data_IF_850024172110
#
_entry.id   IF_850024172110
#
_cell.length_a   1.000
_cell.length_b   1.000
_cell.length_c   1.000
_cell.angle_alpha   90.00
_cell.angle_beta   90.00
_cell.angle_gamma   90.00
#
_symmetry.space_group_name_H-M   'P 1'
#
loop_
_entity.id
_entity.type
_entity.pdbx_description
1 polymer ?
#
# COMPACT_ATOMS: atom_id res chain seq x y z
N UNK A 1 -6.32 4.77 13.58
CA UNK A 1 -6.77 4.16 12.02
C UNK A 1 -7.90 4.63 11.63
N UNK A 2 -8.39 6.13 12.63
CA UNK A 2 -10.19 6.43 12.38
C UNK A 2 -10.32 6.97 11.40
N UNK A 3 -9.25 8.14 10.36
CA UNK A 3 -9.07 8.75 9.09
C UNK A 3 -9.00 8.24 8.14
N UNK A 4 -7.84 6.97 8.32
CA UNK A 4 -7.47 5.73 7.13
C UNK A 4 -8.64 5.51 6.50
N UNK A 5 -9.55 4.58 7.88
CA UNK A 5 -11.01 4.40 6.94
C UNK A 5 -11.71 4.90 6.61
N UNK A 6 -11.94 6.09 7.55
CA UNK A 6 -13.09 7.16 6.41
C UNK A 6 -12.50 7.04 5.22
N UNK A 7 -11.18 7.56 5.31
CA UNK A 7 -10.57 7.96 3.77
C UNK A 7 -11.27 6.60 2.69
N UNK A 8 -10.74 5.28 3.39
CA UNK A 8 -11.02 3.98 2.26
C UNK A 8 -12.67 4.28 1.94
N UNK A 9 -13.50 4.24 2.85
CA UNK A 9 -14.84 4.19 2.91
C UNK A 9 -15.49 5.28 1.74
N UNK A 10 -14.48 6.58 2.19
CA UNK A 10 -14.87 7.63 0.79
C UNK A 10 -14.27 7.30 -0.64
N UNK A 11 -13.63 6.56 -0.46
CA UNK A 11 -13.48 5.89 -2.28
C UNK A 11 -14.41 4.96 -2.87
N UNK A 12 -15.32 4.59 -2.08
CA UNK A 12 -16.40 3.80 -2.80
C UNK A 12 -15.84 2.81 -3.11
N UNK A 13 -15.12 1.78 -3.27
CA UNK A 13 -14.46 0.93 -4.46
C UNK A 13 -15.00 -0.33 -3.30
N UNK A 14 -14.91 -1.38 -4.57
CA UNK A 14 -15.28 -2.75 -4.24
C UNK A 14 -13.98 -3.22 -2.80
N UNK A 15 -14.80 -3.87 -1.73
CA UNK A 15 -13.73 -4.36 -0.77
C UNK A 15 -12.43 -5.14 -1.32
N UNK A 16 -12.64 -6.18 -2.33
CA UNK A 16 -11.63 -6.81 -3.18
C UNK A 16 -10.83 -6.25 -3.43
N UNK A 17 -10.87 -4.91 -3.66
CA UNK A 17 -9.70 -4.74 -3.99
C UNK A 17 -8.79 -3.82 -2.91
N UNK A 18 -8.93 -3.96 -1.59
CA UNK A 18 -7.67 -3.82 -0.88
C UNK A 18 -7.45 -4.93 0.49
N UNK A 19 -6.46 -5.09 0.59
CA UNK A 19 -5.79 -5.86 1.45
C UNK A 19 -5.22 -5.09 2.58
N UNK A 20 -6.33 -5.59 3.65
CA UNK A 20 -6.36 -5.25 5.06
C UNK A 20 -4.90 -5.77 5.96
N UNK A 21 -4.58 -6.81 5.52
CA UNK A 21 -3.35 -7.57 6.31
C UNK A 21 -1.82 -7.14 6.28
N UNK A 22 -2.13 -6.05 5.22
CA UNK A 22 -0.94 -5.02 4.65
C UNK A 22 -1.48 -3.69 5.27
N UNK A 23 -1.97 -3.36 5.71
CA UNK A 23 -2.40 -1.64 6.41
C UNK A 23 -1.41 -1.66 8.06
N UNK A 24 -0.76 -0.21 7.96
CA UNK A 24 -0.35 -0.26 8.81
C UNK A 24 -0.27 1.48 9.19
N UNK A 25 -0.19 1.85 10.36
CA UNK A 25 -0.32 3.00 11.02
C UNK A 25 0.48 3.30 11.73
N UNK A 26 1.59 4.61 11.37
CA UNK A 26 2.91 5.26 11.42
C UNK A 26 2.65 6.58 12.18
N UNK A 27 1.31 6.68 13.14
CA UNK A 27 1.31 7.45 14.25
C UNK A 27 1.96 6.98 15.19
N UNK A 28 2.35 8.22 16.54
CA UNK A 28 3.21 7.70 17.42
C UNK A 28 2.80 6.76 18.50
N UNK A 29 1.10 6.68 18.30
CA UNK A 29 0.37 5.34 19.27
C UNK A 29 0.76 4.40 18.29
N UNK A 30 0.68 4.05 17.23
CA UNK A 30 0.38 2.33 16.53
C UNK A 30 2.08 2.72 16.72
N UNK A 31 2.97 3.34 16.14
CA UNK A 31 4.53 3.13 15.55
C UNK A 31 5.52 4.27 16.58
N UNK A 32 5.64 3.78 17.98
CA UNK A 32 6.42 4.72 18.53
C UNK A 32 7.39 4.87 18.22
N UNK A 33 8.00 6.18 18.65
CA UNK A 33 9.34 7.21 18.18
C UNK A 33 10.81 6.16 18.39
N UNK A 34 10.40 5.36 19.62
CA UNK A 34 11.39 4.30 20.10
C UNK A 34 11.76 3.09 19.33
N UNK A 35 10.78 2.85 17.94
CA UNK A 35 10.60 2.21 16.99
C UNK A 35 12.02 2.51 16.10
N UNK A 36 12.75 2.00 15.28
CA UNK A 36 13.48 2.00 14.06
C UNK A 36 12.98 2.79 13.33
N UNK A 37 13.59 3.97 12.56
CA UNK A 37 13.24 5.07 11.65
C UNK A 37 13.82 5.10 10.35
N UNK A 38 14.66 3.78 10.00
CA UNK A 38 15.06 3.71 8.83
C UNK A 38 13.95 2.16 8.24
N UNK A 39 13.73 1.83 7.35
CA UNK A 39 13.66 0.40 6.47
C UNK A 39 14.99 0.59 5.54
N UNK A 40 15.75 -0.73 5.96
CA UNK A 40 16.08 -0.92 4.59
C UNK A 40 15.62 -2.06 3.80
N UNK A 41 15.28 -1.76 1.84
CA UNK A 41 14.82 -2.21 1.21
C UNK A 41 15.83 -1.87 -0.46
N UNK A 42 16.59 -3.27 -0.43
CA UNK A 42 16.73 -3.08 -1.43
C UNK A 42 18.35 -2.57 -1.82
N UNK A 43 19.14 -2.33 -0.43
CA UNK A 43 20.42 -1.72 -0.54
C UNK A 43 20.17 -0.63 -0.20
N UNK A 44 19.13 0.23 -0.08
CA UNK A 44 18.89 1.52 0.17
C UNK A 44 18.17 1.86 1.66
N UNK A 45 18.50 2.82 1.88
CA UNK A 45 18.01 3.24 3.05
C UNK A 45 16.52 4.48 2.88
N UNK A 46 15.40 4.06 3.31
CA UNK A 46 14.36 4.62 3.75
C UNK A 46 13.26 5.24 5.03
N UNK A 47 13.11 6.31 5.26
CA UNK A 47 12.84 7.02 6.29
C UNK A 47 11.37 6.21 6.88
N UNK A 48 11.05 6.01 7.73
CA UNK A 48 9.87 5.61 7.72
C UNK A 48 8.77 6.76 7.44
N UNK A 49 7.63 6.72 7.04
CA UNK A 49 6.83 7.88 6.64
C UNK A 49 5.64 8.20 8.54
N UNK A 50 6.17 8.77 9.25
CA UNK A 50 5.36 8.98 10.51
C UNK A 50 4.61 9.75 10.59
N UNK A 51 3.70 9.78 11.31
CA UNK A 51 1.62 10.17 11.03
C UNK A 51 1.57 9.69 9.55
N UNK A 52 1.84 8.68 9.06
CA UNK A 52 1.22 8.38 7.59
C UNK A 52 0.21 7.14 8.13
N UNK A 53 -0.28 6.50 7.02
CA UNK A 53 -0.91 5.48 6.93
C UNK A 53 -0.98 4.75 5.72
N UNK A 54 -0.27 3.22 5.34
CA UNK A 54 -0.56 2.55 4.53
C UNK A 54 -1.67 1.93 4.46
N UNK A 55 -2.25 1.65 3.56
CA UNK A 55 -3.40 1.00 3.24
C UNK A 55 -2.94 -0.02 1.61
N UNK A 56 -2.95 -1.33 2.42
CA UNK A 56 -2.69 -2.14 1.26
C UNK A 56 -4.16 -2.75 0.37
N UNK A 57 -2.89 -2.72 -1.05
CA UNK A 57 -4.30 -2.99 -2.31
C UNK A 57 -3.93 -4.77 -2.60
N UNK A 58 -4.95 -4.92 -3.16
CA UNK A 58 -5.10 -6.25 -3.87
C UNK A 58 -4.28 -6.10 -4.87
N UNK A 59 -3.64 -7.51 -5.07
CA UNK A 59 -2.74 -7.92 -6.65
C UNK A 59 -3.48 -8.73 -7.00
N UNK A 60 -3.53 -8.73 -8.55
CA UNK A 60 -3.89 -10.25 -9.25
C UNK A 60 -2.95 -11.50 -8.72
N UNK A 61 -3.45 -12.39 -8.27
CA UNK A 61 -2.57 -13.86 -7.66
C UNK A 61 -2.05 -14.02 -8.98
N UNK A 62 -2.68 -14.39 -10.07
CA UNK A 62 -1.65 -15.00 -10.92
C UNK A 62 -0.71 -14.14 -11.91
N UNK A 63 -0.73 -12.68 -12.19
CA UNK A 63 -0.01 -11.69 -12.66
C UNK A 63 1.03 -11.55 -11.39
N UNK A 64 0.87 -11.47 -9.83
CA UNK A 64 1.81 -11.57 -9.17
C UNK A 64 2.56 -12.89 -9.27
N UNK A 65 2.15 -14.40 -9.50
CA UNK A 65 2.92 -15.77 -9.60
C UNK A 65 3.49 -15.38 -10.77
N UNK A 66 3.06 -15.58 -11.97
CA UNK A 66 3.59 -15.01 -13.45
C UNK A 66 4.84 -14.12 -13.51
N UNK A 67 5.13 -13.63 -13.04
CA UNK A 67 5.74 -11.85 -13.10
C UNK A 67 6.72 -12.08 -12.22
N UNK A 68 7.01 -12.58 -11.14
CA UNK A 68 7.54 -12.36 -9.34
C UNK A 68 7.76 -10.83 -9.16
N UNK A 69 6.22 -10.21 -9.34
CA UNK A 69 6.79 -9.02 -9.31
C UNK A 69 7.28 -8.39 -7.57
N UNK A 70 7.25 -9.49 -6.62
CA UNK A 70 7.72 -9.13 -5.40
C UNK A 70 9.25 -8.95 -5.24
N UNK A 71 9.81 -9.66 -5.89
CA UNK A 71 11.31 -10.19 -6.13
C UNK A 71 12.17 -9.16 -7.16
N UNK A 72 11.28 -8.70 -8.50
CA UNK A 72 11.69 -8.74 -9.71
C UNK A 72 11.47 -7.41 -10.18
N UNK A 73 10.80 -6.66 -9.36
CA UNK A 73 10.11 -5.48 -10.03
C UNK A 73 10.42 -3.64 -8.84
N UNK A 74 11.37 -3.15 -9.24
CA UNK A 74 12.04 -2.27 -8.21
C UNK A 74 10.68 -1.87 -7.40
N UNK A 75 10.92 -1.18 -6.16
CA UNK A 75 10.04 -0.61 -5.49
C UNK A 75 9.71 1.00 -5.75
N UNK A 76 8.86 1.98 -6.02
CA UNK A 76 8.72 3.41 -6.76
C UNK A 76 7.65 3.99 -6.06
N UNK A 77 7.87 5.04 -5.56
CA UNK A 77 6.47 5.70 -4.89
C UNK A 77 6.25 6.79 -5.58
N UNK A 78 5.22 6.95 -6.22
CA UNK A 78 4.48 8.19 -7.30
C UNK A 78 2.96 8.40 -6.81
N UNK A 79 2.50 9.84 -6.53
CA UNK A 79 1.68 10.61 -6.45
C UNK A 79 0.40 9.94 -7.33
N UNK A 80 -0.67 10.01 -7.21
CA UNK A 80 -1.70 9.53 -7.94
C UNK A 80 -2.90 9.85 -8.12
N UNK A 81 -4.16 10.09 -8.51
CA UNK A 81 -5.19 10.58 -8.36
C UNK A 81 -6.31 9.13 -7.94
N UNK A 82 -7.54 9.15 -7.21
CA UNK A 82 -8.47 8.16 -7.07
C UNK A 82 -8.65 7.80 -8.31
N UNK A 83 -9.11 8.31 -9.13
CA UNK A 83 -9.53 7.57 -10.86
C UNK A 83 -8.47 7.09 -11.54
N UNK A 84 -7.19 7.47 -11.27
CA UNK A 84 -5.85 6.59 -11.61
C UNK A 84 -5.70 5.11 -10.88
N UNK A 85 -5.90 5.44 -9.65
CA UNK A 85 -5.48 4.37 -8.60
C UNK A 85 -6.17 3.19 -9.52
N UNK A 86 -7.73 3.44 -8.65
CA UNK A 86 -8.95 2.60 -9.51
C UNK A 86 -9.01 2.02 -10.47
N UNK A 87 -8.40 2.56 -11.41
CA UNK A 87 -8.50 2.12 -12.88
C UNK A 87 -6.67 1.14 -13.09
N UNK A 88 -5.83 1.19 -12.30
CA UNK A 88 -4.74 0.40 -12.10
C UNK A 88 -5.01 -1.07 -11.54
N UNK A 89 -5.98 -0.85 -10.27
CA UNK A 89 -6.06 -2.07 -9.40
C UNK A 89 -7.74 -2.53 -9.84
N UNK A 90 -7.92 -2.18 -11.49
CA UNK A 90 -9.28 -2.63 -11.58
C UNK A 90 -8.68 -3.28 -13.25
N UNK A 91 -7.18 -2.99 -13.54
CA UNK A 91 -7.39 -3.49 -14.99
C UNK A 91 -6.44 -4.82 -14.68
N UNK A 92 -7.09 -5.75 -15.49
CA UNK A 92 -6.48 -7.00 -15.51
C UNK A 92 -7.31 -7.90 -14.76
N UNK A 93 -8.11 -7.27 -13.76
CA UNK A 93 -9.26 -7.95 -12.62
C UNK A 93 -10.10 -8.89 -13.32
N UNK A 94 -10.48 -8.58 -14.68
CA UNK A 94 -11.89 -8.92 -15.14
C UNK A 94 -10.95 -9.30 -16.94
N UNK A 95 -10.87 -10.84 -16.63
CA UNK A 95 -10.52 -11.84 -17.90
C UNK A 95 -11.38 -12.93 -17.39
#
# INVERSE_FOLDING_TARGET
MKLAKEFVDSLNWPKSLFDETHNRCFCTDCYPSTWENLLLADGSHYVIPRGWTRLGLHVDPMFKEEHDIWNKWIVTFHGTTKIAARSILTHRHFY
#
